data_IF_351703839379
#
_entry.id   IF_351703839379
#
_cell.length_a   1.000
_cell.length_b   1.000
_cell.length_c   1.000
_cell.angle_alpha   90.00
_cell.angle_beta   90.00
_cell.angle_gamma   90.00
#
_symmetry.space_group_name_H-M   'P 1'
#
loop_
_entity.id
_entity.type
_entity.pdbx_description
1 polymer ?
#
# COMPACT_ATOMS: atom_id res chain seq x y z
N UNK A 1 -23.57 -9.16 -14.39
CA UNK A 1 -23.90 -8.05 -13.92
C UNK A 1 -22.89 -7.40 -13.28
N UNK A 2 -22.64 -6.39 -13.64
CA UNK A 2 -21.18 -5.71 -12.95
C UNK A 2 -21.31 -5.19 -12.20
N UNK A 3 -20.71 -5.69 -10.80
CA UNK A 3 -20.46 -5.09 -9.29
C UNK A 3 -20.71 -3.46 -9.45
N UNK A 4 -21.77 -3.54 -8.48
CA UNK A 4 -22.08 -1.77 -8.04
C UNK A 4 -20.86 -1.10 -7.80
N UNK A 5 -19.61 -1.65 -7.19
CA UNK A 5 -18.48 -1.06 -6.48
C UNK A 5 -17.91 -0.68 -7.76
N UNK A 6 -17.63 -1.63 -8.92
CA UNK A 6 -16.71 -1.37 -10.09
C UNK A 6 -17.45 -0.17 -10.79
N UNK A 7 -19.11 -0.44 -10.52
CA UNK A 7 -19.42 0.89 -11.78
C UNK A 7 -19.37 2.13 -11.02
N UNK A 8 -19.07 1.99 -10.11
CA UNK A 8 -19.06 3.25 -8.82
C UNK A 8 -17.45 3.63 -9.03
N UNK A 9 -16.34 3.01 -9.13
CA UNK A 9 -15.19 3.06 -9.28
C UNK A 9 -14.93 4.21 -10.44
N UNK A 10 -15.37 3.16 -11.71
CA UNK A 10 -15.60 3.52 -13.24
C UNK A 10 -16.65 4.90 -13.44
N UNK A 11 -17.56 5.48 -12.78
CA UNK A 11 -17.92 6.56 -12.80
C UNK A 11 -17.25 8.04 -12.26
N UNK A 12 -16.05 7.72 -10.99
CA UNK A 12 -15.43 8.58 -10.63
C UNK A 12 -14.31 8.67 -11.74
N UNK A 13 -13.71 7.80 -11.90
CA UNK A 13 -12.59 7.84 -13.12
C UNK A 13 -13.68 8.68 -14.24
N UNK A 14 -14.41 8.53 -14.81
CA UNK A 14 -14.59 8.83 -16.25
C UNK A 14 -15.40 10.68 -15.61
N UNK A 15 -15.40 11.04 -14.08
CA UNK A 15 -15.48 12.74 -13.73
C UNK A 15 -14.15 12.76 -13.38
N UNK A 16 -13.42 12.14 -13.69
CA UNK A 16 -11.65 13.03 -13.07
C UNK A 16 -11.41 13.42 -14.69
N UNK A 17 -11.31 12.43 -15.61
CA UNK A 17 -11.37 12.36 -16.45
C UNK A 17 -12.00 13.78 -17.35
N UNK A 18 -13.19 13.97 -17.42
CA UNK A 18 -14.02 14.99 -17.73
C UNK A 18 -13.06 16.40 -17.14
N UNK A 19 -13.06 16.27 -15.71
CA UNK A 19 -12.25 17.61 -15.08
C UNK A 19 -11.06 17.67 -15.88
N UNK A 20 -10.09 16.85 -15.60
CA UNK A 20 -8.48 16.92 -16.46
C UNK A 20 -8.35 15.71 -17.20
N UNK A 21 -8.51 16.61 -18.38
CA UNK A 21 -8.32 15.75 -19.98
C UNK A 21 -6.51 14.98 -20.00
N UNK A 22 -5.73 15.77 -19.40
CA UNK A 22 -4.48 15.47 -19.18
C UNK A 22 -4.27 14.25 -18.85
N UNK A 23 -5.13 13.55 -17.87
CA UNK A 23 -4.78 11.92 -17.09
C UNK A 23 -5.16 11.06 -18.24
N UNK A 24 -5.53 11.65 -19.58
CA UNK A 24 -5.91 9.91 -20.23
C UNK A 24 -4.27 9.88 -21.40
N UNK A 25 -3.34 11.25 -21.06
CA UNK A 25 -2.40 10.64 -21.44
C UNK A 25 -0.90 9.65 -20.32
N UNK A 26 -1.77 9.57 -19.16
CA UNK A 26 -0.90 8.52 -18.38
C UNK A 26 -0.47 7.10 -18.82
N UNK A 27 1.25 7.02 -18.82
CA UNK A 27 1.57 5.79 -19.33
C UNK A 27 0.60 4.60 -18.59
N UNK A 28 0.03 4.47 -17.51
CA UNK A 28 0.00 3.73 -16.65
C UNK A 28 -1.51 3.22 -17.08
N UNK A 29 -2.00 3.81 -17.62
CA UNK A 29 -3.70 3.66 -18.51
C UNK A 29 -3.71 4.32 -19.86
N UNK A 30 -2.57 3.82 -20.85
CA UNK A 30 -2.59 3.71 -22.14
C UNK A 30 -3.45 3.10 -22.80
N UNK A 31 -4.14 1.69 -21.92
CA UNK A 31 -5.18 1.08 -23.08
C UNK A 31 -6.09 1.59 -23.20
N UNK A 32 -6.66 2.49 -21.98
CA UNK A 32 -8.35 3.10 -21.94
C UNK A 32 -7.89 3.95 -22.49
N UNK A 33 -6.96 4.83 -23.22
CA UNK A 33 -6.83 5.57 -24.46
C UNK A 33 -6.87 4.89 -25.67
N UNK A 34 -6.40 4.03 -25.75
CA UNK A 34 -6.40 3.27 -26.44
C UNK A 34 -7.64 2.68 -27.58
N UNK A 35 -8.58 2.11 -25.67
CA UNK A 35 -9.68 2.16 -26.29
C UNK A 35 -10.91 3.18 -26.71
N UNK A 36 -10.55 4.50 -25.71
CA UNK A 36 -11.35 5.36 -26.52
C UNK A 36 -11.23 5.72 -28.26
N UNK A 37 -9.57 5.79 -28.23
CA UNK A 37 -9.80 5.99 -30.19
C UNK A 37 -10.54 4.62 -30.94
N UNK A 38 -10.33 3.65 -30.46
CA UNK A 38 -10.50 2.74 -31.15
C UNK A 38 -11.99 3.11 -31.29
N UNK A 39 -13.05 3.62 -30.08
CA UNK A 39 -14.81 4.12 -30.54
C UNK A 39 -14.55 5.68 -31.40
N UNK A 40 -13.54 6.07 -31.93
CA UNK A 40 -13.58 6.97 -32.57
C UNK A 40 -13.89 8.27 -31.53
N UNK A 41 -13.21 8.50 -30.36
CA UNK A 41 -13.22 9.59 -29.62
C UNK A 41 -11.99 10.22 -30.13
N UNK A 42 -11.88 11.50 -29.83
CA UNK A 42 -10.80 12.25 -30.16
C UNK A 42 -10.61 13.12 -28.92
N UNK A 43 -8.57 13.04 -28.25
CA UNK A 43 -8.76 12.93 -27.03
C UNK A 43 -7.60 14.64 -27.29
N UNK A 44 -8.26 15.57 -26.03
CA UNK A 44 -7.29 16.98 -26.55
C UNK A 44 -6.38 16.84 -25.83
N UNK A 45 -5.30 17.61 -26.89
CA UNK A 45 -3.98 17.93 -26.48
C UNK A 45 -3.38 18.23 -25.17
N UNK A 46 -2.10 17.48 -24.30
CA UNK A 46 -1.78 17.99 -23.51
C UNK A 46 -1.30 19.37 -22.74
N UNK A 47 -2.52 20.07 -23.02
CA UNK A 47 -2.19 21.99 -22.22
C UNK A 47 -0.42 22.03 -21.47
N UNK A 48 -0.03 22.62 -21.57
CA UNK A 48 1.35 22.75 -20.90
C UNK A 48 1.36 24.45 -20.94
N UNK A 49 1.19 24.98 -19.38
CA UNK A 49 0.37 26.12 -19.40
C UNK A 49 2.27 26.92 -18.65
N UNK A 50 2.60 27.88 -19.43
CA UNK A 50 3.60 28.78 -18.77
C UNK A 50 3.06 30.30 -18.73
N UNK A 51 3.27 30.87 -17.85
CA UNK A 51 3.55 32.36 -17.46
C UNK A 51 3.79 32.65 -16.30
N UNK A 52 4.99 33.12 -16.13
CA UNK A 52 5.92 33.77 -15.51
C UNK A 52 4.84 35.62 -14.64
N UNK A 53 5.40 36.16 -13.62
CA UNK A 53 5.46 37.36 -13.11
C UNK A 53 4.11 37.60 -12.10
N UNK A 54 4.29 37.87 -10.96
CA UNK A 54 5.07 39.49 -10.27
C UNK A 54 4.99 39.31 -9.07
N UNK A 55 6.07 39.81 -7.83
CA UNK A 55 6.03 40.02 -6.55
C UNK A 55 5.54 41.27 -5.97
N UNK A 56 5.23 41.13 -5.26
CA UNK A 56 4.88 42.19 -3.63
C UNK A 56 4.73 41.72 -2.61
N UNK A 57 5.62 42.33 -1.65
CA UNK A 57 4.94 41.77 -0.39
C UNK A 57 4.37 42.08 0.25
N UNK A 58 4.02 41.31 1.38
CA UNK A 58 3.57 41.75 2.86
C UNK A 58 3.33 40.55 3.84
N UNK A 59 4.46 40.85 4.57
CA UNK A 59 4.37 40.47 6.20
C UNK A 59 2.80 40.48 7.16
N UNK A 60 2.81 39.76 7.61
CA UNK A 60 2.10 40.61 8.81
C UNK A 60 1.84 38.87 9.71
N UNK A 61 2.76 38.38 10.48
CA UNK A 61 2.64 37.68 12.29
C UNK A 61 0.88 37.50 12.64
N UNK A 62 0.28 36.41 12.67
CA UNK A 62 -0.31 36.33 13.56
C UNK A 62 0.14 34.56 14.37
N UNK A 63 0.43 34.31 15.73
CA UNK A 63 0.62 33.40 16.08
C UNK A 63 -0.80 32.17 15.76
N UNK A 64 -1.03 31.16 16.07
CA UNK A 64 -1.63 30.10 16.32
C UNK A 64 -0.48 28.70 16.12
N UNK A 65 -0.96 28.06 17.50
CA UNK A 65 0.51 27.33 17.96
C UNK A 65 0.15 25.63 17.16
N UNK A 66 0.48 25.72 15.71
CA UNK A 66 0.63 24.73 15.11
C UNK A 66 1.66 24.03 16.09
N UNK A 67 1.04 22.84 16.63
CA UNK A 67 2.18 21.62 16.81
C UNK A 67 2.85 21.43 15.60
N UNK A 68 4.12 21.88 15.12
CA UNK A 68 4.66 21.53 14.32
C UNK A 68 5.22 19.84 14.77
N UNK A 69 4.52 18.80 14.29
CA UNK A 69 4.92 17.81 14.49
C UNK A 69 5.83 17.82 13.06
N UNK A 70 6.61 17.89 13.02
CA UNK A 70 8.15 17.26 11.70
C UNK A 70 7.71 15.97 12.00
N UNK A 71 6.39 15.66 10.54
CA UNK A 71 6.82 14.62 9.88
C UNK A 71 8.04 14.74 9.06
N UNK A 72 8.84 14.25 9.80
CA UNK A 72 10.42 14.27 9.57
C UNK A 72 10.18 13.09 8.47
N UNK A 73 10.60 13.67 6.96
CA UNK A 73 10.94 12.33 5.79
C UNK A 73 11.97 11.43 6.43
N UNK A 74 12.62 11.90 7.50
CA UNK A 74 14.07 11.12 8.59
C UNK A 74 13.39 9.47 8.72
N UNK A 75 12.26 9.21 8.92
CA UNK A 75 11.66 7.85 8.64
C UNK A 75 11.54 6.76 7.11
N UNK A 76 11.57 7.30 6.32
CA UNK A 76 11.63 6.29 5.07
C UNK A 76 12.73 6.13 5.07
N UNK A 77 12.44 4.84 4.70
CA UNK A 77 13.63 3.84 4.36
C UNK A 77 14.33 3.34 3.37
N UNK A 78 15.47 3.65 2.99
CA UNK A 78 15.56 3.44 1.60
C UNK A 78 15.36 2.26 1.27
N UNK A 79 15.12 1.20 -0.11
CA UNK A 79 14.91 -0.26 -0.42
C UNK A 79 16.10 -0.55 0.12
N UNK A 80 16.16 -1.95 0.60
CA UNK A 80 17.42 -2.48 1.09
C UNK A 80 17.55 -4.12 0.07
N UNK A 81 18.18 -4.47 -0.46
CA UNK A 81 18.15 -6.03 -1.08
C UNK A 81 17.36 -6.97 -0.48
N UNK A 82 17.05 -7.17 -1.19
CA UNK A 82 15.73 -8.46 -1.16
C UNK A 82 16.58 -10.03 -0.35
N UNK A 83 15.47 -9.98 0.76
CA UNK A 83 16.18 -11.31 1.20
C UNK A 83 15.26 -12.44 0.35
N UNK A 84 16.18 -13.39 -0.11
CA UNK A 84 15.87 -14.88 -0.27
C UNK A 84 15.35 -15.51 0.70
N UNK A 85 14.05 -15.77 0.99
CA UNK A 85 13.48 -16.25 1.72
C UNK A 85 12.82 -17.73 1.10
N UNK A 86 12.48 -18.98 1.84
CA UNK A 86 11.88 -20.19 0.80
C UNK A 86 10.28 -19.93 1.04
N UNK A 87 9.40 -20.44 0.01
CA UNK A 87 8.17 -20.11 0.06
C UNK A 87 7.96 -21.92 -0.25
N UNK A 88 8.40 -22.47 0.30
CA UNK A 88 7.94 -24.06 0.27
C UNK A 88 7.29 -24.60 -1.36
N UNK A 89 7.04 -25.78 -1.23
CA UNK A 89 6.88 -26.27 -2.95
C UNK A 89 5.54 -26.51 -2.69
N UNK A 90 4.61 -25.77 -3.73
CA UNK A 90 3.17 -25.55 -3.90
C UNK A 90 2.37 -26.64 -3.98
N UNK A 91 3.27 -27.98 -5.07
CA UNK A 91 2.86 -29.31 -5.14
C UNK A 91 2.59 -30.36 -4.06
N UNK A 92 3.18 -30.19 -2.54
CA UNK A 92 3.30 -30.84 -2.01
C UNK A 92 1.68 -31.44 -1.19
N UNK A 93 1.27 -32.32 -1.35
CA UNK A 93 0.24 -32.78 -0.84
C UNK A 93 0.62 -32.53 0.93
N UNK A 94 -0.57 -31.44 1.58
CA UNK A 94 -0.66 -31.49 2.80
C UNK A 94 -1.04 -32.55 4.05
N UNK A 95 -0.35 -33.30 4.63
CA UNK A 95 -0.14 -34.06 5.12
C UNK A 95 -1.27 -33.47 7.03
N UNK A 96 -1.80 -34.79 7.58
CA UNK A 96 -2.21 -34.15 8.99
C UNK A 96 -0.60 -33.95 9.93
N UNK A 97 0.42 -34.65 9.38
CA UNK A 97 1.68 -34.11 9.61
C UNK A 97 2.29 -32.96 9.51
N UNK A 98 2.30 -32.93 8.43
CA UNK A 98 2.83 -31.76 8.25
C UNK A 98 1.86 -30.20 8.82
N UNK A 99 0.57 -30.57 8.31
CA UNK A 99 -0.46 -29.52 9.32
C UNK A 99 -0.16 -28.87 10.46
N UNK A 100 0.03 -30.22 11.77
CA UNK A 100 0.33 -29.95 13.27
C UNK A 100 2.07 -29.47 13.45
N UNK A 101 2.62 -30.17 12.77
CA UNK A 101 4.03 -29.66 12.64
C UNK A 101 4.10 -28.16 12.55
N UNK A 102 3.21 -27.56 11.41
CA UNK A 102 3.01 -26.19 10.72
C UNK A 102 2.79 -25.10 11.76
N UNK A 103 1.84 -25.25 12.65
CA UNK A 103 0.92 -24.95 13.64
C UNK A 103 1.60 -25.01 14.95
N UNK A 104 2.46 -25.66 14.71
CA UNK A 104 3.11 -26.09 16.18
C UNK A 104 4.61 -25.14 16.18
N UNK A 105 5.09 -24.66 14.63
CA UNK A 105 6.01 -23.66 14.12
C UNK A 105 5.64 -22.73 14.76
N UNK A 106 4.58 -22.42 13.83
CA UNK A 106 3.53 -21.09 13.88
C UNK A 106 3.33 -20.32 15.24
N UNK A 107 3.14 -21.14 16.47
CA UNK A 107 2.85 -21.09 17.42
C UNK A 107 4.35 -20.27 18.29
N UNK A 108 5.43 -21.35 17.91
CA UNK A 108 6.47 -21.28 18.60
C UNK A 108 6.98 -19.34 18.31
N UNK A 109 6.85 -19.14 16.78
CA UNK A 109 7.20 -18.18 16.25
C UNK A 109 6.34 -16.61 16.86
N UNK A 110 5.07 -17.04 17.08
CA UNK A 110 4.32 -15.75 17.22
C UNK A 110 4.94 -15.54 19.32
N UNK A 111 5.14 -16.85 20.10
CA UNK A 111 5.69 -16.86 21.02
C UNK A 111 7.17 -15.87 20.89
N UNK A 112 8.30 -16.36 20.01
CA UNK A 112 9.33 -15.84 19.83
C UNK A 112 9.51 -14.47 18.92
N UNK A 113 8.18 -14.12 18.92
CA UNK A 113 7.71 -12.27 18.49
C UNK A 113 7.64 -11.62 19.42
N UNK A 114 6.75 -12.31 19.98
CA UNK A 114 6.13 -11.46 21.59
C UNK A 114 7.28 -10.82 22.84
N UNK A 115 8.16 -12.23 22.65
CA UNK A 115 9.48 -11.84 23.57
C UNK A 115 10.37 -10.59 22.81
N UNK A 116 10.36 -10.43 21.48
CA UNK A 116 11.22 -9.07 20.53
C UNK A 116 12.31 -10.08 20.20
N UNK A 117 11.80 -11.72 19.95
CA UNK A 117 13.50 -12.11 19.26
C UNK A 117 12.91 -12.46 17.67
N UNK A 118 12.50 -11.64 17.09
CA UNK A 118 12.02 -11.67 15.60
C UNK A 118 13.10 -12.30 14.83
N UNK A 119 14.33 -12.51 14.72
CA UNK A 119 14.98 -13.26 14.27
C UNK A 119 14.80 -14.81 13.96
N UNK A 120 14.61 -15.02 15.44
CA UNK A 120 13.89 -16.87 15.55
C UNK A 120 12.57 -17.07 15.26
N UNK A 121 11.74 -15.60 15.32
CA UNK A 121 9.92 -16.07 14.49
C UNK A 121 10.57 -16.14 13.15
N UNK A 122 11.35 -15.15 12.30
CA UNK A 122 11.33 -15.29 11.57
C UNK A 122 11.80 -16.56 10.54
N UNK A 123 12.54 -17.33 11.06
CA UNK A 123 13.09 -18.51 11.05
C UNK A 123 11.80 -20.11 11.09
N UNK A 124 11.36 -19.71 12.11
CA UNK A 124 10.13 -20.56 12.76
C UNK A 124 9.23 -20.20 11.72
N UNK A 125 8.84 -18.91 10.97
CA UNK A 125 7.64 -18.77 10.12
C UNK A 125 7.97 -19.30 8.65
N UNK A 126 9.44 -19.18 7.90
CA UNK A 126 9.95 -20.12 7.01
C UNK A 126 9.97 -21.08 7.32
N UNK A 127 10.11 -21.96 8.05
CA UNK A 127 9.81 -23.45 8.40
C UNK A 127 8.42 -24.40 8.25
N UNK A 128 7.62 -22.70 9.43
CA UNK A 128 6.44 -23.19 8.73
C UNK A 128 5.62 -23.59 6.92
N UNK A 129 6.06 -22.61 6.45
CA UNK A 129 5.79 -22.50 5.37
C UNK A 129 5.89 -23.15 4.40
N UNK A 130 7.57 -23.60 4.76
CA UNK A 130 7.76 -25.44 4.23
C UNK A 130 6.78 -25.87 4.13
N UNK A 131 5.96 -26.37 5.36
CA UNK A 131 5.00 -27.32 5.77
C UNK A 131 3.64 -27.05 5.23
N UNK A 132 3.39 -25.39 5.04
CA UNK A 132 1.96 -25.28 4.22
C UNK A 132 2.18 -24.19 3.69
N UNK A 133 2.71 -24.28 2.20
CA UNK A 133 3.11 -23.27 1.31
C UNK A 133 2.04 -22.53 0.77
N UNK A 134 0.69 -23.06 1.30
CA UNK A 134 -0.60 -22.26 0.71
C UNK A 134 -1.44 -21.49 2.07
N UNK A 135 -0.42 -21.50 2.83
CA UNK A 135 -1.26 -20.67 3.99
C UNK A 135 -1.36 -19.53 3.83
N UNK A 136 -2.36 -18.46 3.43
CA UNK A 136 -1.91 -17.02 3.49
C UNK A 136 -1.65 -16.54 4.58
N UNK A 137 -2.08 -16.88 5.72
CA UNK A 137 -1.98 -16.54 7.48
C UNK A 137 -0.20 -16.45 7.45
N UNK A 138 0.66 -17.39 7.16
CA UNK A 138 1.71 -17.60 7.78
C UNK A 138 2.88 -16.55 6.98
N UNK A 139 2.27 -16.18 5.58
CA UNK A 139 3.13 -15.17 4.52
C UNK A 139 3.06 -13.78 5.40
N UNK A 140 1.82 -13.61 5.67
CA UNK A 140 0.95 -12.53 6.17
C UNK A 140 2.02 -11.89 7.56
N UNK A 141 1.66 -12.90 8.42
CA UNK A 141 2.67 -13.28 9.81
C UNK A 141 4.38 -13.29 9.51
N UNK A 142 4.93 -13.44 8.89
CA UNK A 142 6.36 -13.72 8.44
C UNK A 142 6.28 -12.04 7.81
N UNK A 143 5.74 -11.31 7.03
CA UNK A 143 5.88 -10.27 6.75
C UNK A 143 5.47 -8.87 7.99
N UNK A 144 4.49 -9.14 8.79
CA UNK A 144 5.15 -8.40 9.96
C UNK A 144 6.14 -8.66 10.94
N UNK A 145 6.72 -9.87 11.20
CA UNK A 145 8.26 -10.01 11.36
C UNK A 145 9.67 -9.34 10.64
N UNK A 146 9.48 -9.42 9.48
CA UNK A 146 10.23 -8.83 8.36
C UNK A 146 10.02 -7.16 8.58
N UNK A 147 8.81 -6.08 9.14
CA UNK A 147 8.59 -5.04 9.11
C UNK A 147 9.18 -4.94 10.30
N UNK A 148 9.36 -5.48 11.56
CA UNK A 148 9.74 -4.96 12.89
C UNK A 148 11.53 -5.60 12.88
N UNK A 149 11.92 -6.64 11.58
CA UNK A 149 13.39 -6.54 11.10
C UNK A 149 14.03 -5.48 10.23
N UNK A 150 12.91 -4.49 10.05
CA UNK A 150 13.26 -3.18 8.75
C UNK A 150 13.72 -4.14 7.87
N UNK A 151 12.70 -4.88 7.27
CA UNK A 151 13.11 -5.55 5.67
C UNK A 151 11.42 -5.24 5.14
N UNK A 152 11.47 -4.05 4.94
CA UNK A 152 9.72 -3.73 3.82
C UNK A 152 10.16 -4.00 2.37
N UNK A 153 10.82 -4.39 1.56
CA UNK A 153 10.97 -5.08 0.37
C UNK A 153 10.68 -6.54 0.21
N UNK A 154 11.76 -7.13 1.18
CA UNK A 154 10.86 -9.07 1.56
C UNK A 154 9.06 -8.69 1.98
N UNK A 155 8.89 -8.08 2.97
CA UNK A 155 8.20 -7.83 3.27
C UNK A 155 6.65 -8.02 2.43
N UNK A 156 6.97 -6.98 1.12
CA UNK A 156 6.28 -6.83 0.66
C UNK A 156 5.80 -7.94 -1.06
N UNK A 157 7.58 -8.74 -0.95
CA UNK A 157 7.08 -9.71 -1.69
C UNK A 157 6.31 -11.18 -1.04
N UNK A 158 6.28 -11.10 0.30
CA UNK A 158 5.35 -12.00 0.71
C UNK A 158 4.42 -11.88 1.27
N UNK A 159 3.66 -10.43 1.12
CA UNK A 159 2.16 -10.07 1.26
C UNK A 159 1.83 -10.27 -0.22
N UNK A 160 2.85 -10.00 -1.00
CA UNK A 160 2.19 -10.02 -2.64
C UNK A 160 1.97 -11.57 -3.20
N UNK A 161 2.42 -12.47 -2.37
CA UNK A 161 2.03 -14.22 -2.57
C UNK A 161 0.70 -14.42 -1.59
N UNK A 162 0.56 -13.93 -0.44
CA UNK A 162 -0.32 -14.21 0.45
C UNK A 162 -2.06 -13.50 -0.62
N UNK A 163 -1.97 -12.08 -0.92
CA UNK A 163 -2.85 -11.73 -1.74
C UNK A 163 -3.07 -12.49 -3.35
N UNK A 164 -2.14 -13.29 -3.73
CA UNK A 164 -2.20 -14.04 -5.21
C UNK A 164 -2.99 -15.36 -4.40
N UNK A 165 -2.65 -16.02 -3.02
CA UNK A 165 -3.17 -16.85 -2.65
C UNK A 165 -4.41 -16.61 -2.17
N UNK A 166 -4.79 -15.02 -1.82
CA UNK A 166 -6.63 -15.16 -1.36
C UNK A 166 -6.31 -13.72 -1.48
N UNK A 167 -6.90 -13.12 -2.56
CA UNK A 167 -7.35 -11.80 -2.52
C UNK A 167 -8.09 -11.25 -1.47
N UNK A 168 -8.75 -11.51 -0.74
CA UNK A 168 -9.44 -11.14 0.78
C UNK A 168 -8.66 -11.13 1.53
N UNK A 169 -7.63 -11.36 1.84
CA UNK A 169 -6.36 -11.12 2.84
C UNK A 169 -5.99 -10.06 3.48
N UNK A 170 -7.17 -9.44 4.50
CA UNK A 170 -7.06 -7.69 4.41
C UNK A 170 -5.41 -7.75 5.36
N UNK A 171 -4.90 -8.52 6.23
CA UNK A 171 -3.69 -8.98 7.11
C UNK A 171 -2.76 -8.87 6.18
N UNK A 172 -2.53 -8.99 5.07
CA UNK A 172 -1.52 -8.88 3.41
C UNK A 172 -1.78 -7.51 2.82
N UNK A 173 -1.99 -7.06 2.53
CA UNK A 173 -2.87 -5.72 2.46
C UNK A 173 -2.29 -4.78 3.77
N UNK A 174 -2.63 -4.97 4.90
CA UNK A 174 -2.40 -4.07 5.80
C UNK A 174 -1.03 -4.08 6.20
N UNK A 175 -0.05 -4.89 5.98
CA UNK A 175 1.27 -5.12 5.81
C UNK A 175 2.12 -4.54 4.83
N UNK A 176 1.39 -4.90 3.63
CA UNK A 176 2.47 -4.20 2.46
C UNK A 176 2.06 -2.79 2.49
N UNK A 177 1.26 -1.92 2.92
CA UNK A 177 0.88 -0.70 2.24
C UNK A 177 1.61 -0.51 4.12
N UNK A 178 1.57 -0.49 5.34
CA UNK A 178 2.84 -0.46 6.02
C UNK A 178 4.29 -0.46 5.35
N UNK A 179 4.62 -1.55 4.39
CA UNK A 179 5.93 -2.01 3.54
C UNK A 179 6.14 -0.38 2.78
N UNK A 180 5.03 -0.39 2.09
CA UNK A 180 5.17 0.92 1.18
C UNK A 180 5.37 2.20 1.63
N UNK A 181 4.74 2.39 3.07
CA UNK A 181 4.71 3.59 4.13
C UNK A 181 5.95 3.66 4.46
N UNK A 182 6.63 2.38 4.73
CA UNK A 182 8.28 2.75 5.11
C UNK A 182 9.47 2.99 4.29
N UNK A 183 8.79 2.66 2.66
CA UNK A 183 9.84 3.08 1.48
C UNK A 183 9.03 4.34 0.96
N UNK A 184 8.38 5.51 1.58
CA UNK A 184 7.65 6.38 0.83
C UNK A 184 7.08 6.51 0.06
N UNK A 185 6.45 5.12 -0.74
CA UNK A 185 5.46 5.09 -1.93
C UNK A 185 4.18 5.02 -1.25
N UNK A 186 4.09 6.03 -0.76
CA UNK A 186 2.61 6.78 0.01
C UNK A 186 1.36 6.76 -0.91
N UNK A 187 1.33 6.55 -1.99
CA UNK A 187 0.13 6.03 -2.93
C UNK A 187 -0.02 4.80 -2.76
N UNK A 188 0.79 3.75 -3.19
CA UNK A 188 0.58 2.20 -3.05
C UNK A 188 0.23 2.20 -1.68
N UNK A 189 1.21 2.96 -0.41
CA UNK A 189 0.39 2.77 1.23
C UNK A 189 -0.96 2.88 0.75
N UNK A 190 -1.66 4.12 0.49
CA UNK A 190 -2.97 4.60 0.58
C UNK A 190 -3.72 3.48 0.08
N UNK A 191 -3.69 2.98 -1.00
CA UNK A 191 -4.53 1.79 -1.60
C UNK A 191 -4.90 0.73 -0.75
N UNK A 192 -3.31 0.48 -0.52
CA UNK A 192 -3.57 -1.14 0.10
C UNK A 192 -4.10 -1.01 1.69
N UNK A 193 -3.56 0.18 2.19
CA UNK A 193 -4.59 0.33 3.61
C UNK A 193 -5.47 0.73 3.71
N UNK A 194 -6.38 1.27 2.75
CA UNK A 194 -7.83 1.11 1.98
C UNK A 194 -8.68 -0.07 1.87
N UNK A 195 -7.81 -0.57 1.05
CA UNK A 195 -8.19 -2.17 0.43
C UNK A 195 -8.07 -2.84 2.01
N UNK A 196 -7.21 -2.86 3.01
CA UNK A 196 -7.06 -3.84 4.24
C UNK A 196 -8.38 -3.50 5.55
N UNK A 197 -8.86 -1.77 5.31
CA UNK A 197 -9.91 -1.28 6.03
C UNK A 197 -10.86 -1.34 5.77
N UNK A 198 -11.22 -1.96 4.51
CA UNK A 198 -12.68 -2.47 4.00
C UNK A 198 -12.79 -3.77 4.01
N UNK A 199 -12.00 -4.64 4.22
CA UNK A 199 -11.83 -5.93 3.90
C UNK A 199 -11.81 -6.57 5.33
N UNK A 200 -11.24 -5.68 6.62
CA UNK A 200 -10.84 -6.10 8.40
C UNK A 200 -11.01 -4.98 9.01
N UNK A 201 -12.11 -3.87 8.92
CA UNK A 201 -11.24 -3.01 10.52
C UNK A 201 -10.11 -3.02 11.42
N UNK A 202 -9.49 -2.21 10.97
CA UNK A 202 -8.35 -2.20 12.11
C UNK A 202 -7.96 -1.10 12.60
N UNK A 203 -7.79 -0.32 13.69
CA UNK A 203 -7.49 0.57 14.82
C UNK A 203 -6.03 0.88 14.20
N UNK A 204 -4.85 0.26 14.39
CA UNK A 204 -3.95 0.54 13.60
C UNK A 204 -3.29 1.01 12.08
N UNK A 205 -4.28 -0.01 11.12
CA UNK A 205 -4.24 -0.11 9.91
C UNK A 205 -5.15 1.39 9.29
N UNK A 206 -6.18 2.14 10.69
CA UNK A 206 -6.91 3.20 10.38
C UNK A 206 -5.91 4.23 10.76
N UNK A 207 -5.13 3.90 11.77
CA UNK A 207 -4.05 4.91 11.70
C UNK A 207 -3.00 5.81 10.90
N UNK A 208 -2.48 4.33 10.19
CA UNK A 208 -1.47 4.56 9.18
C UNK A 208 -2.62 5.33 8.22
N UNK A 209 -3.26 4.63 7.59
CA UNK A 209 -4.12 5.25 6.61
C UNK A 209 -4.52 6.86 6.78
N UNK A 210 -4.28 7.54 7.80
CA UNK A 210 -4.41 8.53 8.19
C UNK A 210 -3.57 9.27 8.17
N UNK A 211 -1.82 8.94 8.89
CA UNK A 211 -1.24 9.36 8.62
C UNK A 211 -0.71 9.77 7.16
N UNK A 212 -0.65 8.53 6.48
CA UNK A 212 -0.78 8.53 4.68
C UNK A 212 -1.30 9.83 3.86
N UNK A 213 -3.03 9.40 4.19
CA UNK A 213 -3.63 10.83 3.87
C UNK A 213 -2.74 12.37 4.33
N UNK A 214 -2.82 12.14 5.26
CA UNK A 214 -2.05 13.54 6.03
C UNK A 214 -0.93 13.61 5.00
N UNK A 215 -0.23 13.25 4.51
CA UNK A 215 1.48 13.32 3.66
C UNK A 215 0.74 13.13 2.29
N UNK A 216 0.06 12.69 1.75
CA UNK A 216 -0.51 13.04 0.74
C UNK A 216 -1.22 14.25 0.30
N UNK A 217 -2.20 14.98 1.34
CA UNK A 217 -2.41 15.97 1.55
C UNK A 217 -1.43 17.00 1.46
N UNK A 218 0.10 16.89 2.86
CA UNK A 218 0.82 18.16 2.31
C UNK A 218 1.90 18.34 1.59
N UNK A 219 1.92 17.01 0.90
CA UNK A 219 2.67 17.07 -0.50
C UNK A 219 1.98 17.77 -1.26
N UNK A 220 0.37 18.03 -1.51
CA UNK A 220 0.25 18.94 -2.66
C UNK A 220 0.06 20.27 -1.97
N UNK A 221 0.63 20.66 -0.94
CA UNK A 221 1.03 22.24 -0.68
C UNK A 221 2.19 22.93 -0.46
N UNK A 222 3.36 21.84 -0.22
CA UNK A 222 4.95 22.27 -0.02
C UNK A 222 5.65 22.90 -1.28
N UNK A 223 4.81 22.26 -2.71
CA UNK A 223 5.58 23.14 -3.97
C UNK A 223 6.10 21.82 -5.20
N UNK A 224 5.37 21.01 -5.62
CA UNK A 224 5.77 20.44 -7.05
C UNK A 224 3.96 20.34 -7.43
N UNK A 225 3.72 21.37 -8.14
CA UNK A 225 2.17 21.35 -8.94
C UNK A 225 2.08 20.08 -10.08
N UNK A 226 1.68 19.05 -8.85
CA UNK A 226 1.87 17.63 -10.18
C UNK A 226 1.53 16.31 -9.22
N UNK A 227 0.09 16.53 -9.21
CA UNK A 227 -0.90 15.29 -8.76
C UNK A 227 -1.00 15.38 -7.41
N UNK A 228 -2.14 15.55 -6.89
CA UNK A 228 -2.96 14.61 -6.47
C UNK A 228 -4.38 15.04 -5.81
N UNK A 229 -5.51 15.03 -6.57
CA UNK A 229 -6.70 15.99 -6.23
C UNK A 229 -7.49 15.03 -5.80
N UNK A 230 -7.94 15.06 -4.05
CA UNK A 230 -9.07 14.52 -3.23
C UNK A 230 -9.42 13.11 -3.25
N UNK A 231 -9.06 12.51 -2.35
CA UNK A 231 -9.90 11.64 -1.62
C UNK A 231 -10.93 11.84 -0.33
N UNK A 232 -12.09 11.81 -0.78
CA UNK A 232 -12.88 12.32 0.78
C UNK A 232 -13.52 10.79 1.46
N UNK A 233 -13.10 11.16 2.68
CA UNK A 233 -13.65 10.42 3.37
C UNK A 233 -14.65 8.92 3.39
N UNK A 234 -14.58 8.00 3.41
CA UNK A 234 -15.25 6.63 3.57
C UNK A 234 -16.42 6.99 4.82
N UNK A 235 -17.75 6.60 4.54
CA UNK A 235 -18.48 6.96 5.51
C UNK A 235 -18.55 5.87 6.55
N UNK A 236 -19.35 6.65 7.71
CA UNK A 236 -19.55 5.37 9.72
C UNK A 236 -20.67 4.41 8.35
#
# INVERSE_FOLDING_TARGET
MIPTEQVNLLRSFVQQCKKYPSLLHNPRISFYKEYLESLGATIPPAQTDNAANNAQAGQKDKSSSESELEFSDADVMEPEEEMSLPFGDESVELTEEMIVNCDVKQQKAMEAAKKGDYEQALKLYSEAICLNPLSTLLYGRRAWVLLNLKKPMTAIRDCTKAINLNPNAAIAYKYRGKAYRMLGRWEDAYYDLCNANNLDYNEECYQWLKEVEEYLEEGTFSGDVGKLSHVKNPPV
#
